data_IF_799854629888
#
_entry.id   IF_799854629888
#
_cell.length_a   1.000
_cell.length_b   1.000
_cell.length_c   1.000
_cell.angle_alpha   90.00
_cell.angle_beta   90.00
_cell.angle_gamma   90.00
#
_symmetry.space_group_name_H-M   'P 1'
#
loop_
_entity.id
_entity.type
_entity.pdbx_description
1 polymer ?
#
# COMPACT_ATOMS: atom_id res chain seq x y z
N UNK A 1 -16.20 -2.68 21.61
CA UNK A 1 -15.26 -3.28 20.66
C UNK A 1 -13.66 -3.18 20.24
N UNK A 2 -12.83 -4.01 21.28
CA UNK A 2 -11.60 -3.76 20.78
C UNK A 2 -11.08 -3.43 19.58
N UNK A 3 -10.74 -2.47 18.70
CA UNK A 3 -9.86 -2.62 17.82
C UNK A 3 -8.65 -3.31 17.83
N UNK A 4 -9.02 -5.09 17.38
CA UNK A 4 -8.07 -5.82 17.55
C UNK A 4 -7.11 -5.72 16.22
N UNK A 5 -5.86 -6.01 16.80
CA UNK A 5 -4.65 -5.76 15.56
C UNK A 5 -3.81 -4.43 15.57
N UNK A 6 -2.42 -4.82 15.40
CA UNK A 6 -1.23 -3.63 15.96
C UNK A 6 -1.49 -2.70 14.76
N UNK A 7 -1.10 -1.29 15.19
CA UNK A 7 -1.08 -0.31 14.49
C UNK A 7 0.65 -0.17 13.95
N UNK A 8 0.95 -0.31 12.99
CA UNK A 8 1.93 -0.19 11.77
C UNK A 8 2.49 0.82 10.87
N UNK A 9 3.45 1.31 10.70
CA UNK A 9 4.62 2.23 10.39
C UNK A 9 4.79 1.30 9.36
N UNK A 10 4.95 1.56 7.95
CA UNK A 10 5.64 1.33 6.66
C UNK A 10 6.40 2.03 5.94
N UNK A 11 7.29 1.67 5.98
CA UNK A 11 8.82 3.05 5.32
C UNK A 11 8.44 2.50 4.22
N UNK A 12 9.14 3.54 3.29
CA UNK A 12 8.88 3.29 1.81
C UNK A 12 10.30 4.38 1.63
N UNK A 13 11.19 4.18 0.32
CA UNK A 13 12.60 5.01 -0.18
C UNK A 13 11.82 6.63 -0.67
N UNK A 14 10.66 7.45 -0.82
CA UNK A 14 10.94 8.29 -0.61
C UNK A 14 12.04 9.36 0.19
N UNK A 15 12.13 10.59 0.06
CA UNK A 15 13.14 11.30 0.56
C UNK A 15 12.48 11.69 1.79
N UNK A 16 11.25 12.43 1.87
CA UNK A 16 10.52 12.57 3.13
C UNK A 16 10.53 11.40 4.08
N UNK A 17 11.03 10.45 3.89
CA UNK A 17 11.18 9.24 4.70
C UNK A 17 12.15 8.83 5.75
N UNK A 18 12.97 10.06 6.11
CA UNK A 18 13.96 10.80 6.68
C UNK A 18 13.35 11.25 8.17
N UNK A 19 12.12 11.91 7.86
CA UNK A 19 11.51 12.21 9.15
C UNK A 19 11.10 11.42 10.21
N UNK A 20 11.24 10.15 9.64
CA UNK A 20 10.32 8.67 11.13
C UNK A 20 11.84 8.58 11.11
N UNK A 21 13.04 9.11 11.36
CA UNK A 21 14.30 9.06 12.44
C UNK A 21 14.19 9.30 13.52
N UNK A 22 13.72 10.52 13.55
CA UNK A 22 13.38 11.07 14.92
C UNK A 22 12.21 11.26 15.34
N UNK A 23 10.75 9.96 14.90
CA UNK A 23 9.66 9.67 15.70
C UNK A 23 10.06 8.63 16.70
N UNK A 24 10.01 8.51 18.07
CA UNK A 24 9.51 7.95 18.62
C UNK A 24 8.83 6.66 18.54
N UNK A 25 9.28 5.52 18.97
CA UNK A 25 9.04 3.78 18.44
C UNK A 25 7.98 3.81 18.77
N UNK A 26 7.51 4.22 20.41
CA UNK A 26 6.24 3.98 20.96
C UNK A 26 4.93 4.45 19.98
N UNK A 27 5.18 5.14 19.07
CA UNK A 27 3.54 5.81 18.10
C UNK A 27 3.48 4.39 17.29
N UNK A 28 4.06 3.32 17.05
CA UNK A 28 3.70 2.68 16.52
C UNK A 28 3.88 1.03 17.94
N UNK A 29 3.22 -0.19 16.92
CA UNK A 29 3.35 -1.57 17.56
C UNK A 29 4.69 -1.99 17.02
N UNK A 30 5.08 -2.16 15.26
CA UNK A 30 5.33 -2.62 14.85
C UNK A 30 5.80 -1.61 13.57
N UNK A 31 7.57 -1.64 13.10
CA UNK A 31 7.53 -0.97 11.47
C UNK A 31 8.24 -1.45 10.72
N UNK A 32 7.39 -1.69 9.34
CA UNK A 32 7.77 -2.51 8.33
C UNK A 32 8.78 -1.70 7.56
N UNK A 33 9.62 -2.12 6.85
CA UNK A 33 10.40 -1.73 6.44
C UNK A 33 10.94 -2.12 4.70
N UNK A 34 10.81 -1.17 3.41
CA UNK A 34 10.78 -1.77 2.02
C UNK A 34 11.87 -1.73 1.58
N UNK A 35 12.66 -2.57 1.08
CA UNK A 35 14.12 -2.57 0.20
C UNK A 35 15.22 -1.45 1.31
N UNK A 36 15.25 -0.63 0.36
CA UNK A 36 16.66 0.44 1.37
C UNK A 36 15.84 0.99 2.50
N UNK A 37 14.45 1.20 2.42
CA UNK A 37 14.49 1.95 4.05
C UNK A 37 14.48 1.17 5.19
N UNK A 38 15.71 -0.16 5.38
CA UNK A 38 16.04 -0.51 6.66
C UNK A 38 17.16 0.69 6.75
N UNK A 39 17.67 1.42 6.51
CA UNK A 39 19.25 2.40 6.51
C UNK A 39 18.22 3.95 7.04
N UNK A 40 16.90 3.89 7.77
CA UNK A 40 16.45 5.51 7.61
C UNK A 40 16.68 4.84 9.22
N UNK A 41 16.16 3.41 10.09
CA UNK A 41 16.40 3.57 11.61
C UNK A 41 16.81 2.20 11.83
N UNK A 42 17.09 2.03 12.76
CA UNK A 42 17.76 0.67 13.42
C UNK A 42 16.86 -0.35 13.90
N UNK A 43 16.40 0.06 14.59
CA UNK A 43 14.95 -0.16 15.11
C UNK A 43 13.71 -1.19 14.87
N UNK A 44 13.88 -1.28 13.09
CA UNK A 44 12.78 -2.45 12.40
C UNK A 44 12.78 -3.77 12.93
N UNK A 45 11.42 -3.91 12.65
CA UNK A 45 10.80 -5.09 12.62
C UNK A 45 10.70 -6.43 11.95
N UNK A 46 10.45 -5.80 10.32
CA UNK A 46 10.61 -6.26 9.35
C UNK A 46 10.86 -5.65 8.08
N UNK A 47 11.78 -6.27 7.41
CA UNK A 47 11.97 -6.08 5.87
C UNK A 47 11.84 -6.89 4.99
N UNK A 48 10.65 -6.07 4.12
CA UNK A 48 10.00 -6.54 2.79
C UNK A 48 11.21 -6.09 1.46
N UNK A 49 11.76 -7.19 0.88
CA UNK A 49 12.41 -6.57 -0.83
C UNK A 49 11.56 -7.43 -1.66
N UNK A 50 11.84 -7.14 -2.98
CA UNK A 50 11.37 -8.34 -3.86
C UNK A 50 12.68 -9.39 -4.40
N UNK A 51 12.78 -10.81 -4.65
CA UNK A 51 13.62 -11.34 -5.16
C UNK A 51 14.89 -10.82 -6.00
N UNK A 52 14.72 -9.99 -6.59
CA UNK A 52 16.11 -9.28 -7.46
C UNK A 52 16.93 -8.35 -6.28
N UNK A 53 16.41 -7.93 -5.05
CA UNK A 53 17.56 -7.03 -4.23
C UNK A 53 18.86 -7.66 -4.03
N UNK A 54 19.48 -6.31 -4.10
CA UNK A 54 20.79 -7.04 -4.32
C UNK A 54 21.33 -7.75 -3.04
N UNK A 55 22.24 -7.80 -3.27
CA UNK A 55 23.03 -8.51 -1.84
C UNK A 55 23.31 -7.15 -0.57
N UNK A 56 24.09 -6.99 -1.59
CA UNK A 56 24.87 -5.62 -1.27
C UNK A 56 23.83 -4.39 -0.96
N UNK A 57 23.18 -4.31 -0.73
CA UNK A 57 22.23 -3.50 -0.29
C UNK A 57 21.13 -4.13 0.77
N UNK A 58 21.47 -5.32 1.37
CA UNK A 58 20.80 -6.00 2.68
C UNK A 58 21.06 -5.52 3.76
N UNK A 59 20.60 -5.42 4.36
CA UNK A 59 21.09 -5.31 5.99
C UNK A 59 22.68 -6.33 5.99
N UNK A 60 23.53 -5.48 6.82
CA UNK A 60 24.70 -6.67 6.67
C UNK A 60 24.65 -7.88 8.16
N UNK A 61 23.40 -7.24 8.96
CA UNK A 61 23.14 -8.07 10.19
C UNK A 61 21.71 -7.48 10.82
N UNK A 62 21.16 -8.82 10.88
CA UNK A 62 20.23 -9.01 11.56
C UNK A 62 19.83 -9.01 13.33
N UNK A 63 19.09 -8.14 14.08
CA UNK A 63 19.01 -8.42 15.31
C UNK A 63 18.14 -9.71 15.44
N UNK A 64 17.84 -10.36 17.22
CA UNK A 64 17.20 -11.27 17.33
C UNK A 64 15.39 -10.84 17.11
N UNK A 65 14.89 -10.05 16.78
CA UNK A 65 13.97 -9.42 16.30
C UNK A 65 12.97 -8.89 15.18
N UNK A 66 14.62 -8.56 14.22
CA UNK A 66 14.08 -8.54 13.01
C UNK A 66 14.10 -9.85 12.21
N UNK A 67 12.90 -9.57 11.29
CA UNK A 67 13.11 -10.64 10.13
C UNK A 67 12.90 -10.39 8.75
N UNK A 68 13.23 -10.77 7.39
CA UNK A 68 13.13 -10.92 6.45
C UNK A 68 11.80 -11.73 5.59
N UNK A 69 11.06 -10.65 4.91
CA UNK A 69 10.09 -11.25 3.97
C UNK A 69 10.30 -11.02 2.59
N UNK A 70 10.35 -12.29 2.08
CA UNK A 70 10.92 -12.51 0.26
C UNK A 70 9.51 -13.34 -0.35
N UNK A 71 9.41 -13.14 -1.57
CA UNK A 71 8.59 -13.89 -2.13
C UNK A 71 7.71 -14.42 -2.08
N UNK A 72 8.10 -15.97 -1.46
CA UNK A 72 7.62 -17.05 -1.15
C UNK A 72 6.46 -16.54 0.16
N UNK A 73 6.62 -15.76 1.05
CA UNK A 73 5.79 -15.19 1.57
C UNK A 73 4.95 -14.15 1.07
N UNK A 74 5.46 -13.21 0.13
CA UNK A 74 4.29 -11.72 -0.17
C UNK A 74 3.70 -12.29 -1.45
N UNK A 75 4.44 -13.08 -2.40
CA UNK A 75 3.30 -13.68 -3.22
C UNK A 75 1.81 -14.36 -3.40
N UNK A 76 2.20 -15.34 -2.36
CA UNK A 76 0.49 -15.67 -1.89
C UNK A 76 -0.46 -15.23 -1.18
N UNK A 77 0.25 -13.84 -0.53
CA UNK A 77 -0.22 -12.76 0.41
C UNK A 77 -0.95 -12.07 -0.41
N UNK A 78 -0.52 -11.25 -1.58
CA UNK A 78 -0.73 -10.42 -2.90
C UNK A 78 -1.77 -11.18 -3.59
N UNK A 79 -1.29 -12.55 -3.74
CA UNK A 79 -2.84 -13.29 -4.60
C UNK A 79 -3.91 -13.86 -3.97
N UNK A 80 -3.91 -13.49 -2.39
CA UNK A 80 -5.52 -13.95 -1.93
C UNK A 80 -6.25 -12.39 -1.73
N UNK A 81 -5.69 -11.16 -2.57
CA UNK A 81 -6.25 -10.08 -3.08
C UNK A 81 -6.04 -9.50 -4.37
N UNK A 82 -6.30 -10.70 -5.40
CA UNK A 82 -6.92 -10.31 -6.34
C UNK A 82 -5.31 -9.99 -7.25
N UNK A 83 -3.96 -10.85 -6.72
CA UNK A 83 -2.67 -10.70 -7.89
C UNK A 83 -2.23 -9.12 -7.79
N UNK A 84 -1.19 -9.32 -9.14
CA UNK A 84 -0.42 -7.99 -9.07
C UNK A 84 -0.74 -7.10 -9.94
N UNK A 85 -1.52 -7.47 -10.95
CA UNK A 85 -2.26 -6.35 -12.05
C UNK A 85 -3.35 -5.48 -11.10
N UNK A 86 -4.52 -6.11 -10.50
CA UNK A 86 -5.33 -5.19 -9.44
C UNK A 86 -4.67 -4.71 -8.18
N UNK A 87 -3.61 -5.39 -7.68
CA UNK A 87 -3.37 -4.80 -6.13
C UNK A 87 -2.12 -3.55 -6.45
N UNK A 88 -1.35 -3.45 -7.37
CA UNK A 88 -0.08 -3.31 -7.69
C UNK A 88 0.92 -4.12 -7.41
N UNK A 89 2.34 -3.56 -8.23
CA UNK A 89 3.37 -4.76 -8.14
C UNK A 89 4.49 -3.80 -7.28
N UNK A 90 4.24 -2.86 -7.12
CA UNK A 90 5.14 -1.13 -6.22
C UNK A 90 5.51 -2.32 -4.93
N UNK A 91 6.54 -2.23 -4.53
CA UNK A 91 7.21 -2.78 -3.09
C UNK A 91 5.85 -2.49 -1.89
N UNK A 92 5.36 -1.17 -1.55
CA UNK A 92 4.65 -0.42 -0.77
C UNK A 92 3.30 -1.28 -0.88
N UNK A 93 3.04 -1.58 -1.87
CA UNK A 93 1.38 -2.05 -2.44
C UNK A 93 1.97 -4.00 -1.61
N UNK A 94 2.74 -4.30 -2.21
CA UNK A 94 3.10 -5.51 -1.79
C UNK A 94 3.59 -5.66 -0.65
N UNK A 95 4.38 -5.30 0.15
CA UNK A 95 4.21 -4.79 1.80
C UNK A 95 3.29 -4.68 2.19
N UNK A 96 2.36 -3.75 1.56
CA UNK A 96 0.83 -3.55 2.51
C UNK A 96 -0.06 -4.63 2.47
N UNK A 97 -0.11 -5.56 1.53
CA UNK A 97 -1.13 -6.84 1.25
C UNK A 97 -0.83 -8.05 2.30
N UNK A 98 0.56 -8.12 2.07
CA UNK A 98 1.47 -8.75 2.91
C UNK A 98 1.04 -8.65 4.43
N UNK A 99 1.63 -7.42 4.67
CA UNK A 99 0.87 -7.12 6.34
C UNK A 99 -0.36 -7.18 6.67
N UNK A 100 -1.21 -6.50 5.59
CA UNK A 100 -2.99 -7.10 6.35
C UNK A 100 -3.04 -8.35 6.12
N UNK A 101 -2.67 -9.37 5.16
CA UNK A 101 -2.88 -10.57 5.34
C UNK A 101 -2.07 -11.50 6.72
N UNK A 102 -0.58 -11.50 6.57
CA UNK A 102 -0.20 -12.06 8.24
C UNK A 102 -0.20 -11.30 9.29
N UNK A 103 -0.77 -10.17 9.60
CA UNK A 103 -0.21 -9.44 10.72
C UNK A 103 -1.78 -8.67 11.12
N UNK A 104 -3.00 -8.80 9.98
CA UNK A 104 -4.30 -8.14 10.23
C UNK A 104 -3.92 -6.72 10.85
N UNK A 105 -3.69 -5.93 10.86
CA UNK A 105 -3.63 -4.71 11.54
C UNK A 105 -4.57 -3.65 11.65
N UNK A 106 -5.03 -2.90 12.68
CA UNK A 106 -5.99 -2.09 12.42
C UNK A 106 -5.76 -0.90 11.72
N UNK A 107 -4.20 -0.52 11.70
CA UNK A 107 -3.90 0.85 10.86
C UNK A 107 -2.34 0.36 10.48
N UNK A 108 -2.65 0.50 8.80
CA UNK A 108 -1.18 0.99 8.49
C UNK A 108 -0.73 2.14 8.25
N UNK A 109 0.10 3.02 8.55
CA UNK A 109 0.65 4.23 8.73
C UNK A 109 1.98 4.33 7.58
N UNK A 110 1.67 5.12 6.61
CA UNK A 110 2.63 5.18 5.66
C UNK A 110 3.52 6.47 5.50
N UNK A 111 5.22 6.05 5.23
CA UNK A 111 5.66 7.20 5.13
C UNK A 111 6.79 6.87 3.91
N UNK A 112 7.00 8.00 3.34
CA UNK A 112 8.61 7.81 2.07
C UNK A 112 7.56 7.02 1.13
N UNK A 113 6.30 6.74 1.03
CA UNK A 113 5.35 5.86 0.11
C UNK A 113 5.17 7.06 -1.27
N UNK A 114 4.75 8.12 -1.28
CA UNK A 114 4.02 9.09 -2.05
C UNK A 114 4.33 8.80 -3.23
N UNK A 115 5.02 7.98 -4.54
CA UNK A 115 4.72 7.33 -5.36
C UNK A 115 4.80 8.65 -6.48
N UNK A 116 5.07 9.92 -6.12
CA UNK A 116 5.29 11.35 -6.84
C UNK A 116 6.42 10.87 -7.20
N UNK A 117 7.05 10.58 -8.68
CA UNK A 117 8.24 10.87 -9.13
C UNK A 117 8.49 12.38 -10.07
N UNK A 118 8.99 13.00 -9.44
CA UNK A 118 9.38 14.31 -9.95
C UNK A 118 10.52 14.23 -11.25
N UNK A 119 10.14 14.58 -12.54
CA UNK A 119 11.28 14.87 -14.17
C UNK A 119 12.38 15.37 -13.18
N UNK A 120 13.00 16.28 -12.32
CA UNK A 120 14.34 16.24 -12.04
C UNK A 120 14.46 16.61 -10.12
N UNK A 121 15.50 15.36 -9.91
CA UNK A 121 15.69 15.40 -8.50
C UNK A 121 16.26 14.29 -7.73
N UNK A 122 15.82 14.00 -6.56
CA UNK A 122 16.58 12.99 -5.60
C UNK A 122 14.64 12.33 -6.03
N UNK A 123 14.96 11.32 -6.73
CA UNK A 123 13.29 10.20 -6.48
C UNK A 123 13.61 9.22 -5.22
N UNK A 124 14.86 9.19 -4.41
CA UNK A 124 14.70 8.35 -3.18
C UNK A 124 15.73 9.14 -1.98
N UNK A 125 15.61 8.68 -0.94
CA UNK A 125 16.42 9.37 0.36
C UNK A 125 17.62 9.12 -0.17
N UNK A 126 18.44 8.07 -0.77
CA UNK A 126 19.49 7.71 -0.85
C UNK A 126 20.23 8.32 -2.46
N UNK A 127 19.26 9.11 -2.77
CA UNK A 127 20.30 10.03 -4.07
C UNK A 127 18.84 9.50 -5.15
N UNK A 128 19.21 8.82 -6.25
CA UNK A 128 19.15 8.61 -7.51
C UNK A 128 18.91 7.23 -7.41
N UNK A 129 17.67 6.55 -7.11
CA UNK A 129 17.35 5.43 -7.50
C UNK A 129 16.51 5.17 -8.80
N UNK A 130 16.76 3.98 -9.44
CA UNK A 130 16.07 3.18 -10.74
C UNK A 130 14.78 3.46 -10.20
N UNK A 131 13.63 4.44 -10.09
CA UNK A 131 12.03 4.74 -10.38
C UNK A 131 11.95 3.31 -10.42
N UNK A 132 11.12 2.90 -9.94
CA UNK A 132 9.71 2.01 -9.79
C UNK A 132 8.90 2.49 -11.50
N UNK A 133 9.47 1.60 -12.58
CA UNK A 133 9.26 2.63 -13.82
C UNK A 133 8.03 2.71 -13.80
N UNK A 134 7.67 3.89 -13.85
CA UNK A 134 7.10 4.63 -14.95
C UNK A 134 6.51 4.65 -16.43
N UNK A 135 7.53 3.67 -17.02
CA UNK A 135 7.51 2.71 -17.95
C UNK A 135 6.28 2.08 -17.94
N UNK A 136 5.46 1.89 -19.42
CA UNK A 136 4.51 0.82 -19.64
C UNK A 136 4.15 -0.16 -18.75
N UNK A 137 4.33 0.03 -17.83
CA UNK A 137 3.62 -1.16 -16.60
C UNK A 137 2.17 -0.99 -16.34
N UNK A 138 1.63 -2.28 -16.79
CA UNK A 138 0.33 -2.14 -16.48
C UNK A 138 -0.20 -1.96 -15.00
N UNK A 139 0.64 -2.69 -13.99
CA UNK A 139 0.05 -3.00 -12.52
C UNK A 139 0.54 -0.80 -12.10
N UNK A 140 1.02 -0.42 -12.90
CA UNK A 140 1.53 1.17 -12.38
C UNK A 140 0.49 2.16 -12.95
N UNK A 141 -0.31 2.19 -13.94
CA UNK A 141 -0.81 2.78 -14.55
C UNK A 141 -2.03 3.82 -14.06
N UNK A 142 -2.73 3.38 -12.82
CA UNK A 142 -3.30 4.29 -12.00
C UNK A 142 -2.68 4.28 -10.31
N UNK A 143 -1.62 4.73 -10.13
CA UNK A 143 -1.12 4.63 -8.32
C UNK A 143 -2.37 4.89 -7.41
N UNK A 144 -3.19 5.97 -7.62
CA UNK A 144 -4.04 6.37 -7.05
C UNK A 144 -5.55 5.29 -7.01
N UNK A 145 -5.43 4.68 -8.15
CA UNK A 145 -6.80 3.82 -8.31
C UNK A 145 -5.79 2.37 -7.24
N UNK A 146 -4.89 2.20 -7.43
CA UNK A 146 -4.13 0.95 -6.53
C UNK A 146 -4.11 1.76 -4.78
N UNK A 147 -3.83 2.37 -4.63
CA UNK A 147 -4.30 3.18 -3.47
C UNK A 147 -5.85 2.94 -2.70
N UNK A 148 -6.84 3.27 -4.09
CA UNK A 148 -8.20 3.08 -3.09
C UNK A 148 -8.61 1.74 -3.23
N UNK A 149 -7.91 1.20 -3.91
CA UNK A 149 -8.53 -0.38 -3.79
C UNK A 149 -7.88 -0.81 -2.08
N UNK A 150 -6.69 -0.32 -1.90
CA UNK A 150 -6.02 -0.74 -0.59
C UNK A 150 -6.64 -0.46 0.06
N UNK A 151 -7.09 1.24 0.29
CA UNK A 151 -7.98 1.43 1.68
C UNK A 151 -9.36 0.65 2.00
N UNK A 152 -9.78 0.40 0.80
CA UNK A 152 -11.11 0.07 0.74
C UNK A 152 -11.26 -1.62 0.90
N UNK A 153 -10.13 -2.35 0.24
CA UNK A 153 -9.93 -3.64 1.23
C UNK A 153 -9.34 -4.07 2.59
N UNK A 154 -8.27 -2.95 2.99
CA UNK A 154 -8.02 -2.63 4.49
C UNK A 154 -9.45 -2.23 4.98
N UNK A 155 -10.19 -2.13 4.94
CA UNK A 155 -11.26 -1.05 5.69
C UNK A 155 -12.77 -2.27 5.90
N UNK A 156 -12.71 -3.22 4.40
CA UNK A 156 -13.08 -4.75 4.74
C UNK A 156 -12.51 -5.30 6.02
N UNK A 157 -11.74 -5.18 6.14
CA UNK A 157 -10.89 -6.10 7.18
C UNK A 157 -11.03 -5.53 8.81
N UNK A 158 -11.39 -4.04 8.66
CA UNK A 158 -11.45 -2.99 9.64
C UNK A 158 -10.02 -2.21 10.12
N UNK A 159 -9.41 -2.37 9.22
CA UNK A 159 -7.80 -1.71 8.60
C UNK A 159 -7.67 -0.41 8.34
N UNK A 160 -7.24 1.20 9.07
CA UNK A 160 -7.81 2.20 8.48
C UNK A 160 -6.11 2.34 7.62
N UNK A 161 -5.85 2.61 6.31
CA UNK A 161 -4.81 3.05 5.55
C UNK A 161 -4.40 4.83 6.34
N UNK A 162 -3.28 5.31 6.56
CA UNK A 162 -2.77 6.83 6.67
C UNK A 162 -1.53 7.07 5.84
N UNK A 163 -1.70 8.05 5.24
CA UNK A 163 -0.48 8.85 4.89
C UNK A 163 0.18 10.11 5.83
N UNK A 164 1.05 9.80 6.31
CA UNK A 164 2.10 10.16 7.31
C UNK A 164 2.51 11.58 6.90
N UNK A 165 2.89 11.73 5.07
CA UNK A 165 3.44 12.40 4.56
C UNK A 165 2.76 13.54 4.69
N UNK A 166 3.57 15.20 4.29
CA UNK A 166 3.15 16.55 3.86
C UNK A 166 3.41 16.34 2.70
N UNK A 167 4.18 15.80 1.36
CA UNK A 167 4.00 16.24 0.41
C UNK A 167 2.93 15.72 -0.41
N UNK A 168 2.99 16.41 -1.95
CA UNK A 168 2.25 15.47 -2.93
C UNK A 168 2.84 14.28 -3.31
N UNK A 169 1.53 13.28 -3.16
CA UNK A 169 1.15 12.00 -2.63
C UNK A 169 0.38 11.39 -3.84
N UNK A 170 0.66 10.35 -4.58
CA UNK A 170 -0.24 9.56 -5.37
C UNK A 170 -0.92 8.68 -3.64
N UNK A 171 -1.06 8.49 -2.96
CA UNK A 171 -1.62 7.51 -2.30
C UNK A 171 -3.00 8.64 -1.48
N UNK A 172 -4.12 7.74 -1.90
CA UNK A 172 -5.28 8.62 -1.67
C UNK A 172 -6.28 8.46 -0.16
N UNK A 173 -5.19 7.68 0.76
CA UNK A 173 -5.30 7.53 1.96
C UNK A 173 -5.64 8.72 2.93
N UNK A 174 -6.19 8.74 4.22
CA UNK A 174 -6.59 9.93 5.11
C UNK A 174 -4.82 10.12 6.04
N UNK A 175 -4.94 11.35 5.45
CA UNK A 175 -3.65 12.54 6.27
C UNK A 175 -3.62 11.95 7.46
N UNK A 176 -2.99 12.07 8.77
CA UNK A 176 -2.24 12.39 9.49
C UNK A 176 -1.27 12.41 10.03
N UNK A 177 -1.13 12.26 11.21
CA UNK A 177 0.04 12.76 12.00
C UNK A 177 0.66 11.88 12.60
N UNK A 178 1.74 11.29 13.21
CA UNK A 178 2.74 10.28 13.19
C UNK A 178 2.09 10.39 14.87
N UNK A 179 2.34 10.94 16.02
CA UNK A 179 1.75 10.73 17.22
C UNK A 179 0.54 10.78 17.11
N UNK A 180 -0.64 10.45 16.44
CA UNK A 180 -1.81 9.75 16.68
C UNK A 180 -2.23 8.44 15.97
N UNK A 181 -1.25 8.02 15.17
CA UNK A 181 -1.59 6.44 15.08
C UNK A 181 -1.97 5.46 15.81
N UNK A 182 -1.16 5.57 16.99
CA UNK A 182 -1.69 4.65 17.74
C UNK A 182 -3.04 4.56 18.31
N UNK A 183 -3.53 6.13 18.32
CA UNK A 183 -4.58 6.31 19.21
C UNK A 183 -6.20 6.14 17.58
N UNK A 184 -5.72 5.50 16.52
CA UNK A 184 -6.49 6.08 15.17
C UNK A 184 -7.44 5.11 15.38
N UNK A 185 -8.75 5.36 15.27
CA UNK A 185 -9.67 4.44 15.52
C UNK A 185 -11.25 4.60 14.49
N UNK A 186 -10.30 5.20 13.41
CA UNK A 186 -11.19 5.74 12.04
C UNK A 186 -10.98 4.55 10.88
N UNK A 187 -12.07 3.87 10.47
CA UNK A 187 -12.15 3.33 9.06
C UNK A 187 -13.30 4.31 8.19
N UNK A 188 -12.31 3.93 6.93
CA UNK A 188 -13.59 4.98 6.07
C UNK A 188 -14.74 4.10 5.60
N UNK A 189 -15.98 4.82 5.84
CA UNK A 189 -16.90 4.15 5.37
C UNK A 189 -17.01 3.35 3.97
N UNK A 190 -17.33 1.63 4.18
CA UNK A 190 -17.45 0.75 2.76
C UNK A 190 -18.91 0.98 2.50
N UNK A 191 -19.34 1.15 1.45
CA UNK A 191 -20.56 0.80 0.62
C UNK A 191 -20.47 -0.80 0.28
N UNK A 192 -20.76 -1.73 0.81
CA UNK A 192 -19.93 -3.32 0.37
C UNK A 192 -21.12 -3.81 -0.80
N UNK A 193 -21.98 -3.20 -0.95
CA UNK A 193 -22.59 -3.42 -2.41
C UNK A 193 -21.74 -3.03 -3.32
N UNK A 194 -21.40 -1.85 -3.45
CA UNK A 194 -20.62 -1.59 -4.82
C UNK A 194 -18.61 -1.91 -4.47
N UNK A 195 -18.49 -2.26 -3.14
CA UNK A 195 -17.35 -3.00 -2.76
C UNK A 195 -17.41 -4.34 -3.35
N UNK A 196 -18.34 -5.46 -3.40
CA UNK A 196 -18.94 -6.53 -4.21
C UNK A 196 -18.87 -6.93 -5.29
N UNK A 197 -19.24 -5.28 -6.18
CA UNK A 197 -19.53 -5.70 -6.93
C UNK A 197 -18.30 -5.62 -7.84
N UNK A 198 -17.09 -4.41 -7.64
CA UNK A 198 -15.61 -4.32 -8.02
C UNK A 198 -14.99 -5.35 -8.23
N UNK A 199 -15.34 -6.42 -7.12
CA UNK A 199 -14.84 -7.30 -6.71
C UNK A 199 -15.33 -8.85 -7.76
N UNK A 200 -15.95 -8.83 -7.65
CA UNK A 200 -16.40 -9.69 -8.58
C UNK A 200 -16.52 -9.44 -10.26
N UNK A 201 -15.75 -8.19 -10.42
CA UNK A 201 -15.72 -7.64 -11.75
C UNK A 201 -14.14 -7.71 -12.14
N UNK A 202 -13.31 -7.82 -10.87
CA UNK A 202 -11.89 -7.95 -10.97
C UNK A 202 -11.97 -9.57 -11.05
N UNK A 203 -12.65 -10.34 -10.61
CA UNK A 203 -12.61 -12.08 -10.18
C UNK A 203 -13.34 -12.73 -11.62
N UNK A 204 -13.82 -12.06 -12.44
CA UNK A 204 -14.37 -12.50 -13.89
C UNK A 204 -13.42 -11.43 -15.21
N UNK A 205 -12.36 -11.10 -14.62
CA UNK A 205 -11.60 -10.61 -16.01
C UNK A 205 -10.17 -11.68 -15.62
N UNK A 206 -10.02 -12.39 -14.36
CA UNK A 206 -9.10 -13.26 -13.69
C UNK A 206 -7.72 -12.95 -14.61
N UNK A 207 -7.24 -11.88 -13.99
CA UNK A 207 -5.94 -11.40 -14.09
C UNK A 207 -4.82 -12.09 -13.18
N UNK A 208 -4.90 -13.43 -13.01
CA UNK A 208 -4.15 -14.67 -12.01
C UNK A 208 -3.18 -14.86 -12.33
N UNK A 209 -2.03 -14.44 -11.56
CA UNK A 209 -0.51 -14.43 -11.42
C UNK A 209 -0.16 -15.26 -10.21
N UNK A 210 0.04 -16.39 -10.76
CA UNK A 210 0.05 -17.51 -8.47
C UNK A 210 1.73 -17.09 -8.82
N UNK A 211 2.13 -17.36 -9.68
CA UNK A 211 3.95 -17.05 -9.38
C UNK A 211 4.43 -15.31 -9.17
N UNK A 212 3.19 -14.60 -8.90
CA UNK A 212 3.62 -13.10 -9.18
C UNK A 212 4.13 -12.35 -10.14
N UNK A 213 4.55 -13.23 -11.58
CA UNK A 213 4.79 -12.70 -12.89
C UNK A 213 4.50 -12.65 -13.56
N UNK A 214 3.41 -11.13 -13.11
CA UNK A 214 2.73 -10.78 -14.17
C UNK A 214 2.62 -10.79 -15.51
N UNK A 215 3.62 -10.01 -15.56
CA UNK A 215 4.85 -9.58 -16.89
C UNK A 215 4.97 -10.37 -17.94
N UNK A 216 4.52 -11.93 -17.43
CA UNK A 216 4.48 -13.11 -18.51
C UNK A 216 2.93 -13.08 -18.90
N UNK A 217 1.94 -12.29 -18.67
CA UNK A 217 0.80 -12.54 -18.74
C UNK A 217 0.37 -11.03 -19.55
N UNK A 218 1.15 -9.93 -19.57
CA UNK A 218 0.79 -8.60 -19.79
C UNK A 218 -0.35 -8.48 -21.19
N UNK A 219 -0.13 -9.37 -22.21
CA UNK A 219 -1.05 -9.39 -23.50
C UNK A 219 -2.46 -10.06 -23.21
N UNK A 220 -2.63 -10.69 -22.28
CA UNK A 220 -4.28 -11.17 -22.07
C UNK A 220 -5.35 -9.76 -21.19
N UNK A 221 -4.22 -8.84 -20.85
CA UNK A 221 -4.86 -8.13 -20.06
C UNK A 221 -5.25 -6.56 -20.77
N UNK A 222 -6.94 -6.82 -20.78
CA UNK A 222 -7.57 -6.11 -21.04
C UNK A 222 -7.38 -4.69 -20.67
N UNK A 223 -6.84 -3.58 -21.60
CA UNK A 223 -6.06 -2.37 -20.49
C UNK A 223 -7.74 -1.18 -20.46
N UNK A 224 -9.00 -1.67 -21.23
CA UNK A 224 -10.14 -0.75 -20.85
C UNK A 224 -10.70 -1.37 -20.24
N UNK A 225 -10.59 -2.30 -19.78
CA UNK A 225 -11.48 -3.26 -18.41
C UNK A 225 -10.43 -2.75 -17.24
N UNK A 226 -9.60 -2.99 -16.69
CA UNK A 226 -8.64 -2.38 -16.15
C UNK A 226 -8.71 -0.86 -15.79
N UNK A 227 -9.12 -0.02 -16.56
CA UNK A 227 -9.40 1.30 -16.60
C UNK A 227 -10.38 1.74 -16.30
N UNK A 228 -11.47 1.12 -16.07
CA UNK A 228 -12.96 0.96 -15.53
C UNK A 228 -12.87 1.03 -14.37
N UNK A 229 -11.83 -0.59 -13.70
CA UNK A 229 -12.01 -0.64 -12.84
C UNK A 229 -11.38 0.22 -11.47
N UNK A 230 -10.51 0.66 -12.35
CA UNK A 230 -9.54 1.64 -11.59
C UNK A 230 -10.29 2.89 -10.85
N UNK A 231 -10.97 3.38 -12.11
CA UNK A 231 -12.14 4.52 -12.06
C UNK A 231 -13.25 4.10 -10.88
N UNK A 232 -13.34 3.06 -10.81
CA UNK A 232 -14.68 2.47 -9.80
C UNK A 232 -14.01 2.31 -8.67
N UNK A 233 -13.10 1.78 -8.18
CA UNK A 233 -12.02 2.07 -6.92
C UNK A 233 -11.79 3.45 -6.50
N UNK A 234 -11.76 4.61 -7.30
CA UNK A 234 -11.42 5.67 -6.91
C UNK A 234 -12.72 6.31 -6.52
N UNK A 235 -13.56 6.19 -7.19
CA UNK A 235 -15.01 6.99 -7.13
C UNK A 235 -15.76 6.07 -5.99
N UNK A 236 -15.22 5.27 -5.39
CA UNK A 236 -16.17 4.21 -4.11
C UNK A 236 -15.43 5.03 -2.99
N UNK A 237 -14.20 5.39 -2.89
CA UNK A 237 -13.17 5.83 -1.93
C UNK A 237 -13.76 7.27 -1.76
N UNK A 238 -13.39 8.13 -3.22
CA UNK A 238 -14.03 9.41 -2.67
C UNK A 238 -15.28 9.71 -2.09
N UNK A 239 -16.62 8.56 -1.86
CA UNK A 239 -17.84 8.50 -2.01
C UNK A 239 -17.98 8.52 -0.62
N UNK A 240 -16.84 7.61 0.19
CA UNK A 240 -16.39 6.95 1.75
C UNK A 240 -16.08 7.81 2.26
N UNK A 241 -15.35 9.08 1.67
CA UNK A 241 -14.91 10.27 2.73
C UNK A 241 -16.11 11.09 2.79
N UNK A 242 -16.85 11.95 1.78
CA UNK A 242 -17.71 12.53 1.86
C UNK A 242 -18.71 12.09 3.20
N UNK A 243 -19.51 10.55 2.97
CA UNK A 243 -20.07 10.26 3.49
C UNK A 243 -19.50 10.14 5.52
N UNK A 244 -18.54 10.01 5.65
CA UNK A 244 -17.49 10.53 6.82
C UNK A 244 -17.39 11.91 7.41
N UNK A 245 -17.14 12.91 6.47
CA UNK A 245 -17.97 13.65 6.63
C UNK A 245 -18.52 14.67 6.92
N UNK A 246 -20.04 13.98 6.82
CA UNK A 246 -21.32 14.12 7.06
C UNK A 246 -21.68 15.08 5.22
N UNK A 247 -21.47 14.76 4.45
CA UNK A 247 -21.81 15.48 3.04
C UNK A 247 -22.54 14.50 2.76
N UNK A 248 -23.82 15.13 2.30
CA UNK A 248 -24.84 14.29 1.57
C UNK A 248 -24.42 13.05 0.12
N UNK A 249 -24.25 12.05 0.46
CA UNK A 249 -24.20 11.34 -0.86
C UNK A 249 -25.24 11.00 -1.67
N UNK A 250 -25.17 11.30 -2.70
CA UNK A 250 -26.25 11.41 -3.84
C UNK A 250 -27.06 9.93 -4.02
N UNK A 251 -28.04 10.14 -3.23
CA UNK A 251 -29.08 9.35 -3.66
C UNK A 251 -28.99 8.63 -5.08
N UNK A 252 -29.21 7.51 -5.54
CA UNK A 252 -29.07 7.12 -7.17
C UNK A 252 -30.94 6.84 -6.69
N UNK A 253 -31.30 8.28 -7.96
CA UNK A 253 -32.55 8.06 -8.86
C UNK A 253 -32.83 6.74 -8.98
N UNK A 254 -33.86 6.11 -8.78
CA UNK A 254 -34.30 4.60 -9.42
C UNK A 254 -34.65 4.54 -10.82
#
# INVERSE_FOLDING_TARGET
MTNEGPALLILGSGPNVRAAEEWPREWFDQIIVMNNAWRVRPDWDVLVYPEDFPPKKRPPELNETQRIVEADEFVPAQNLYGGFVHAGATMAYTTAYWALAALKPRVMAFMGCDMVYPKTGNTHFYGTGAPDPLREDISLRDLGAKSARLALIAAEQGCACLNLSQDDSSLLFTRAAPENVLNWNRIPFLDHERYQALRAVEDALGYDTPDGRYQNSADAVDISALDRIDAGWRALLSQADKADQGEPVPLRRR
#
